data_IF_129763339533
#
_entry.id   IF_129763339533
#
_cell.length_a   1.000
_cell.length_b   1.000
_cell.length_c   1.000
_cell.angle_alpha   90.00
_cell.angle_beta   90.00
_cell.angle_gamma   90.00
#
_symmetry.space_group_name_H-M   'P 1'
#
loop_
_entity.id
_entity.type
_entity.pdbx_description
1 polymer ?
#
# COMPACT_ATOMS: atom_id res chain seq x y z
N UNK A 1 9.21 21.95 3.33
CA UNK A 1 9.14 20.71 2.02
C UNK A 1 7.98 20.98 1.37
N UNK A 2 7.88 20.89 0.06
CA UNK A 2 6.86 21.29 -0.55
C UNK A 2 5.75 21.12 -0.23
N UNK A 3 4.63 21.67 -0.87
CA UNK A 3 3.01 21.57 -0.38
C UNK A 3 2.64 19.71 -0.67
N UNK A 4 3.40 19.61 -2.21
CA UNK A 4 2.89 18.46 -2.76
C UNK A 4 3.76 16.78 -2.32
N UNK A 5 4.86 17.04 -1.67
CA UNK A 5 4.98 16.44 -0.74
C UNK A 5 4.55 16.07 0.77
N UNK A 6 4.13 17.22 1.13
CA UNK A 6 3.16 17.31 2.94
C UNK A 6 1.86 16.21 1.91
N UNK A 7 1.39 16.67 1.36
CA UNK A 7 0.13 16.12 0.81
C UNK A 7 0.39 14.51 0.65
N UNK A 8 1.48 13.85 0.05
CA UNK A 8 1.80 12.34 -0.11
C UNK A 8 1.73 11.98 1.02
N UNK A 9 2.61 12.64 2.06
CA UNK A 9 3.17 12.21 3.39
C UNK A 9 2.14 11.69 4.24
N UNK A 10 0.99 13.05 4.45
CA UNK A 10 -0.34 12.74 5.41
C UNK A 10 -0.77 11.83 4.13
N UNK A 11 -1.32 11.27 2.99
CA UNK A 11 -1.87 10.45 1.62
C UNK A 11 -1.43 9.01 2.22
N UNK A 12 -0.08 9.01 2.45
CA UNK A 12 0.64 7.50 2.24
C UNK A 12 0.09 7.13 4.05
N UNK A 13 0.00 7.88 4.93
CA UNK A 13 -0.56 7.84 6.40
C UNK A 13 -1.75 7.49 6.32
N UNK A 14 -2.98 7.99 6.05
CA UNK A 14 -4.28 7.39 5.84
C UNK A 14 -4.16 6.24 5.14
N UNK A 15 -3.25 6.17 3.66
CA UNK A 15 -3.56 4.63 3.26
C UNK A 15 -2.84 3.28 4.49
N UNK A 16 -1.50 4.01 5.05
CA UNK A 16 -1.82 3.03 6.01
C UNK A 16 -2.74 2.77 7.04
N UNK A 17 -3.44 3.60 7.82
CA UNK A 17 -4.31 3.40 8.14
C UNK A 17 -5.53 2.55 8.18
N UNK A 18 -5.95 3.20 6.94
CA UNK A 18 -6.67 2.40 6.14
C UNK A 18 -6.58 0.78 5.81
N UNK A 19 -5.33 0.21 5.17
CA UNK A 19 -4.73 -0.93 5.89
C UNK A 19 -4.96 -1.99 7.16
N UNK A 20 -4.74 -0.80 8.02
CA UNK A 20 -5.15 -1.25 9.08
C UNK A 20 -6.57 -1.56 9.59
N UNK A 21 -7.66 -0.71 9.12
CA UNK A 21 -9.09 -1.11 9.17
C UNK A 21 -9.69 -2.16 8.10
N UNK A 22 -8.94 -2.34 6.99
CA UNK A 22 -9.07 -3.41 5.93
C UNK A 22 -8.79 -5.11 6.83
N UNK A 23 -7.50 -4.66 7.91
CA UNK A 23 -7.35 -5.96 8.82
C UNK A 23 -8.40 -6.37 9.69
N UNK A 24 -9.16 -5.39 10.08
CA UNK A 24 -10.47 -5.21 11.26
C UNK A 24 -11.63 -5.68 10.85
N UNK A 25 -11.94 -5.34 9.84
CA UNK A 25 -12.80 -5.68 8.46
C UNK A 25 -12.69 -7.01 8.54
N UNK A 26 -11.67 -7.64 7.83
CA UNK A 26 -11.32 -9.11 7.21
C UNK A 26 -11.43 -9.92 8.06
N UNK A 27 -11.10 -9.79 9.47
CA UNK A 27 -11.52 -10.14 10.97
C UNK A 27 -12.31 -10.86 11.58
N UNK A 28 -13.71 -9.73 11.13
CA UNK A 28 -14.86 -9.41 11.67
C UNK A 28 -16.16 -10.17 10.94
N UNK A 29 -14.80 -10.09 9.31
CA UNK A 29 -16.65 -10.83 8.35
C UNK A 29 -15.86 -11.99 8.02
N UNK A 30 -14.99 -12.61 9.16
CA UNK A 30 -14.60 -14.60 8.60
C UNK A 30 -15.82 -15.38 8.28
N UNK A 31 -17.05 -14.62 9.11
CA UNK A 31 -18.31 -15.65 9.04
C UNK A 31 -18.72 -15.71 7.42
N UNK A 32 -18.80 -14.31 6.60
CA UNK A 32 -19.11 -14.25 5.29
C UNK A 32 -17.80 -15.00 4.54
N UNK A 33 -16.56 -14.84 4.85
CA UNK A 33 -15.64 -15.54 3.76
C UNK A 33 -15.69 -17.46 3.80
N UNK A 34 -16.15 -17.67 5.07
CA UNK A 34 -16.70 -19.24 5.01
C UNK A 34 -18.00 -19.43 4.46
N UNK A 35 -18.55 -19.33 4.12
CA UNK A 35 -19.95 -19.01 3.38
C UNK A 35 -19.74 -18.52 2.09
N UNK A 36 -18.84 -17.80 1.35
CA UNK A 36 -18.47 -17.58 0.29
C UNK A 36 -17.37 -19.17 -0.12
N UNK A 37 -16.63 -19.56 0.64
CA UNK A 37 -15.49 -20.74 -0.07
C UNK A 37 -16.31 -21.49 0.22
N UNK A 38 -16.90 -22.22 1.58
CA UNK A 38 -18.06 -23.50 1.29
C UNK A 38 -19.30 -23.25 0.25
N UNK A 39 -19.82 -22.26 -0.48
CA UNK A 39 -20.67 -22.22 -1.46
C UNK A 39 -19.96 -22.21 -2.73
N UNK A 40 -18.48 -21.93 -3.23
CA UNK A 40 -18.00 -21.84 -4.53
C UNK A 40 -17.02 -23.59 -4.25
N UNK A 41 -17.13 -23.98 -3.31
CA UNK A 41 -16.17 -25.48 -3.29
C UNK A 41 -17.22 -26.94 -2.64
N UNK A 42 -18.63 -26.62 -3.12
CA UNK A 42 -19.19 -27.55 -2.52
C UNK A 42 -19.06 -29.11 -1.80
N UNK A 43 -17.66 -29.56 -2.49
CA UNK A 43 -17.48 -30.73 -2.30
C UNK A 43 -16.39 -30.57 -1.40
N UNK A 44 -15.84 -29.73 -0.50
CA UNK A 44 -15.14 -29.58 0.77
C UNK A 44 -15.92 -29.98 2.23
N UNK A 45 -15.43 -30.59 3.24
CA UNK A 45 -15.86 -31.20 4.45
C UNK A 45 -15.71 -29.57 5.28
N UNK A 46 -16.27 -29.31 6.32
CA UNK A 46 -16.30 -28.45 7.44
C UNK A 46 -15.11 -27.51 7.17
N UNK A 47 -14.19 -29.04 7.86
CA UNK A 47 -13.09 -29.25 8.31
C UNK A 47 -12.22 -28.33 7.38
N UNK A 48 -12.28 -28.43 5.81
CA UNK A 48 -11.51 -27.56 5.10
C UNK A 48 -11.38 -26.71 4.78
N UNK A 49 -12.81 -26.33 4.48
CA UNK A 49 -13.14 -24.90 4.58
C UNK A 49 -12.58 -24.02 5.77
N UNK A 50 -12.76 -24.51 6.96
CA UNK A 50 -12.08 -23.96 7.84
C UNK A 50 -10.66 -23.81 7.86
N UNK A 51 -9.83 -24.78 7.34
CA UNK A 51 -8.48 -24.33 7.07
C UNK A 51 -8.38 -23.68 6.06
N UNK A 52 -9.18 -23.54 4.81
CA UNK A 52 -8.86 -22.16 3.86
C UNK A 52 -9.07 -21.03 4.05
N UNK A 53 -10.28 -20.79 5.33
CA UNK A 53 -10.69 -19.58 5.67
C UNK A 53 -9.46 -18.93 6.57
N UNK A 54 -8.62 -19.85 7.40
CA UNK A 54 -7.52 -19.45 8.05
C UNK A 54 -6.49 -19.19 6.79
N UNK A 55 -6.23 -19.86 6.09
CA UNK A 55 -4.85 -19.71 5.36
C UNK A 55 -5.05 -18.71 4.48
N UNK A 56 -6.53 -17.70 4.22
CA UNK A 56 -6.67 -16.73 3.52
C UNK A 56 -6.92 -15.49 4.03
N UNK A 57 -6.93 -15.66 5.91
CA UNK A 57 -6.99 -15.04 6.55
C UNK A 57 -5.70 -14.52 7.35
N UNK A 58 -4.50 -15.67 7.42
CA UNK A 58 -3.25 -15.35 7.01
C UNK A 58 -2.66 -14.71 6.29
N UNK A 59 -3.16 -15.21 5.01
CA UNK A 59 -2.78 -14.51 3.87
C UNK A 59 -2.94 -13.03 3.75
N UNK A 60 -4.37 -12.50 3.61
CA UNK A 60 -4.63 -11.26 3.55
C UNK A 60 -4.17 -10.17 4.71
N UNK A 61 -4.43 -10.54 5.86
CA UNK A 61 -3.99 -10.11 6.86
C UNK A 61 -2.17 -10.00 6.80
N UNK A 62 -1.72 -10.86 6.85
CA UNK A 62 -0.05 -10.58 6.50
C UNK A 62 0.29 -9.34 5.75
N UNK A 63 -0.56 -9.83 4.11
CA UNK A 63 -0.20 -8.53 3.18
C UNK A 63 -0.98 -7.28 3.82
N UNK A 64 -1.54 -6.97 4.32
CA UNK A 64 -2.26 -5.81 4.49
C UNK A 64 -1.20 -5.30 6.19
N UNK A 65 -0.89 -6.20 6.56
CA UNK A 65 -0.04 -5.65 7.86
C UNK A 65 1.38 -5.46 7.56
N UNK A 66 2.06 -5.98 6.41
CA UNK A 66 2.86 -5.24 5.66
C UNK A 66 2.78 -4.01 5.02
N UNK A 67 1.91 -3.91 4.31
CA UNK A 67 1.34 -2.33 3.64
C UNK A 67 0.99 -0.97 4.61
N UNK A 68 0.99 -1.38 5.90
CA UNK A 68 0.88 -0.72 6.86
C UNK A 68 1.91 -0.36 7.24
N UNK A 69 3.01 -0.96 7.30
CA UNK A 69 4.41 -0.39 8.02
C UNK A 69 4.76 -0.22 7.08
N UNK A 70 5.05 -0.63 5.28
CA UNK A 70 5.80 -0.04 4.92
C UNK A 70 5.14 1.92 3.77
N UNK A 71 3.54 1.64 4.10
CA UNK A 71 2.86 2.66 3.85
C UNK A 71 3.67 4.07 5.19
N UNK A 72 3.28 3.42 6.52
CA UNK A 72 4.33 4.51 7.67
C UNK A 72 5.20 4.88 7.59
N UNK A 73 6.75 3.48 7.69
CA UNK A 73 7.84 4.02 6.79
C UNK A 73 7.85 5.11 5.62
N UNK A 74 6.78 5.26 4.51
CA UNK A 74 7.18 5.95 3.82
C UNK A 74 6.33 7.01 4.16
N UNK A 75 5.73 7.58 4.86
CA UNK A 75 5.24 8.65 5.42
C UNK A 75 6.21 9.29 6.77
N UNK A 76 6.63 8.64 6.91
CA UNK A 76 7.93 9.00 7.66
C UNK A 76 8.98 9.14 7.43
N UNK A 77 9.31 8.66 6.28
CA UNK A 77 10.77 9.12 5.53
C UNK A 77 10.71 9.88 4.14
N UNK A 78 9.66 9.86 3.72
CA UNK A 78 9.71 10.93 2.71
C UNK A 78 10.04 12.34 2.96
N UNK A 79 9.73 12.54 3.97
CA UNK A 79 10.71 14.28 4.19
C UNK A 79 11.65 14.43 4.41
N UNK A 80 12.27 13.17 4.14
CA UNK A 80 13.98 13.47 4.36
C UNK A 80 14.82 13.98 2.84
N UNK A 81 14.15 13.93 1.74
CA UNK A 81 14.13 14.35 0.36
C UNK A 81 15.33 13.49 0.14
N UNK A 82 15.40 12.14 0.49
CA UNK A 82 16.39 11.17 -0.28
C UNK A 82 15.48 11.04 -1.02
N UNK A 83 17.01 10.76 -2.19
CA UNK A 83 16.79 10.38 -3.41
C UNK A 83 16.37 8.85 -3.69
N UNK A 84 17.06 8.25 -2.65
CA UNK A 84 16.49 6.87 -2.67
C UNK A 84 15.11 5.79 -2.44
N UNK A 85 15.12 7.31 -1.23
CA UNK A 85 13.52 6.84 -0.60
C UNK A 85 12.60 7.39 -1.44
N UNK A 86 12.56 8.56 -2.13
CA UNK A 86 12.02 8.76 -3.74
C UNK A 86 11.50 7.62 -4.67
N UNK A 87 12.60 7.10 -5.08
CA UNK A 87 12.47 6.36 -5.55
C UNK A 87 12.12 5.16 -5.66
N UNK A 88 12.56 4.36 -4.27
CA UNK A 88 11.79 3.15 -3.71
C UNK A 88 10.07 3.59 -3.47
N UNK A 89 9.86 4.64 -2.91
CA UNK A 89 8.29 5.10 -2.61
C UNK A 89 7.29 5.17 -4.36
N UNK A 90 8.07 5.95 -4.83
CA UNK A 90 7.74 6.02 -6.25
C UNK A 90 7.41 4.14 -7.21
N UNK A 91 8.53 3.49 -6.94
CA UNK A 91 8.29 2.31 -7.59
C UNK A 91 7.28 1.81 -6.68
N UNK A 92 7.28 1.75 -5.08
CA UNK A 92 6.23 1.09 -4.59
C UNK A 92 4.44 1.20 -4.90
N UNK A 93 4.77 2.72 -5.20
CA UNK A 93 3.53 3.04 -5.69
C UNK A 93 2.82 2.68 -7.02
N UNK A 94 3.62 2.44 -7.81
CA UNK A 94 3.19 1.70 -9.35
C UNK A 94 3.39 0.45 -9.20
N UNK A 95 3.99 -0.32 -8.00
CA UNK A 95 3.15 -2.00 -7.97
C UNK A 95 2.05 -1.60 -7.47
N UNK A 96 1.98 -0.90 -6.56
CA UNK A 96 0.75 -1.21 -5.97
C UNK A 96 -0.78 -0.72 -6.74
N UNK A 97 -0.79 0.19 -7.74
CA UNK A 97 -1.45 0.34 -8.91
C UNK A 97 -1.33 -0.88 -9.67
N UNK A 98 -0.84 -1.63 -10.08
CA UNK A 98 -0.76 -2.82 -11.24
C UNK A 98 -1.39 -3.73 -10.32
N UNK A 99 -0.66 -4.22 -8.69
CA UNK A 99 -1.73 -5.10 -8.28
C UNK A 99 -3.09 -4.66 -7.60
N UNK A 100 -3.13 -3.30 -7.51
CA UNK A 100 -4.74 -3.22 -7.28
C UNK A 100 -5.62 -3.60 -8.37
N UNK A 101 -4.68 -3.08 -9.28
CA UNK A 101 -5.82 -3.20 -10.56
C UNK A 101 -6.04 -4.64 -11.01
N UNK A 102 -4.81 -5.92 -10.74
CA UNK A 102 -4.77 -7.21 -11.19
C UNK A 102 -6.10 -8.03 -9.42
N UNK A 103 -6.08 -7.26 -8.42
CA UNK A 103 -6.65 -8.06 -7.13
C UNK A 103 -8.20 -7.43 -7.41
N UNK A 104 -8.37 -6.35 -8.11
CA UNK A 104 -10.02 -5.51 -8.49
C UNK A 104 -10.54 -6.97 -9.54
N UNK A 105 -9.86 -7.11 -10.50
CA UNK A 105 -9.91 -8.08 -11.25
C UNK A 105 -10.56 -9.96 -11.05
N UNK A 106 -9.46 -10.09 -9.89
CA UNK A 106 -9.38 -11.39 -9.41
C UNK A 106 -10.24 -11.65 -8.23
N UNK A 107 -10.85 -10.43 -7.03
CA UNK A 107 -11.02 -10.83 -5.70
C UNK A 107 -12.46 -10.50 -5.71
N UNK A 108 -13.15 -11.41 -4.60
CA UNK A 108 -14.29 -11.75 -4.33
C UNK A 108 -14.90 -10.14 -4.45
N UNK A 109 -16.33 -10.69 -4.71
CA UNK A 109 -17.61 -9.08 -4.94
C UNK A 109 -17.39 -8.51 -3.54
N UNK A 110 -17.34 -9.05 -2.01
CA UNK A 110 -17.56 -8.23 -1.22
C UNK A 110 -16.45 -7.43 -0.77
N UNK A 111 -14.97 -7.27 -1.26
CA UNK A 111 -13.66 -6.53 -1.07
C UNK A 111 -13.50 -5.53 -2.33
N UNK A 112 -14.17 -6.28 -3.55
CA UNK A 112 -13.96 -5.34 -4.81
C UNK A 112 -14.50 -3.74 -5.23
N UNK A 113 -14.89 -3.32 -3.96
CA UNK A 113 -15.56 -1.77 -3.82
C UNK A 113 -14.31 -1.21 -2.93
N UNK A 114 -13.49 -2.04 -2.32
CA UNK A 114 -12.66 -1.19 -1.48
C UNK A 114 -11.42 -1.16 -2.29
N UNK A 115 -11.04 -1.88 -3.00
CA UNK A 115 -9.75 -1.63 -4.05
C UNK A 115 -9.53 -0.39 -4.74
N UNK A 116 -10.93 0.31 -5.71
CA UNK A 116 -10.71 1.43 -6.76
C UNK A 116 -9.95 3.08 -5.71
N UNK A 117 -10.53 2.86 -4.43
CA UNK A 117 -9.87 3.61 -3.45
C UNK A 117 -8.42 3.71 -3.71
N UNK A 118 -8.03 2.59 -3.03
CA UNK A 118 -6.58 2.41 -2.70
C UNK A 118 -5.54 2.34 -4.20
N UNK A 119 -6.25 2.26 -5.27
CA UNK A 119 -5.59 2.67 -6.67
C UNK A 119 -5.77 3.80 -6.69
N UNK A 120 -6.55 4.55 -6.80
CA UNK A 120 -7.02 6.20 -7.01
C UNK A 120 -5.66 6.63 -6.15
N UNK A 121 -5.65 6.20 -5.06
CA UNK A 121 -4.79 7.00 -4.24
C UNK A 121 -3.20 6.65 -4.18
N UNK A 122 -2.70 5.28 -4.75
CA UNK A 122 -1.45 5.13 -5.30
C UNK A 122 -1.14 6.24 -6.04
N UNK A 123 -1.80 6.25 -7.25
CA UNK A 123 -1.92 6.97 -8.36
C UNK A 123 -1.83 8.22 -8.05
N UNK A 124 -2.44 8.59 -7.49
CA UNK A 124 -2.66 10.17 -6.64
C UNK A 124 -1.31 10.61 -6.25
N UNK A 125 -0.64 10.16 -5.23
CA UNK A 125 0.82 9.77 -4.83
C UNK A 125 1.55 10.09 -5.59
N UNK A 126 1.47 9.27 -7.15
CA UNK A 126 2.10 9.22 -8.20
C UNK A 126 2.43 10.77 -9.21
N UNK A 127 1.06 10.96 -9.06
CA UNK A 127 1.16 12.20 -9.49
C UNK A 127 1.52 13.16 -8.37
N UNK A 128 1.26 13.13 -7.65
CA UNK A 128 2.07 14.33 -6.38
C UNK A 128 3.42 14.61 -6.15
N UNK A 129 4.29 13.21 -6.80
CA UNK A 129 5.56 13.10 -6.59
C UNK A 129 6.48 13.52 -7.96
N UNK A 130 5.46 12.97 -8.98
CA UNK A 130 6.14 12.87 -10.30
C UNK A 130 5.68 14.20 -11.33
N UNK A 131 3.93 14.33 -11.12
CA UNK A 131 3.78 15.32 -11.54
C UNK A 131 3.87 16.95 -11.17
N UNK A 132 4.91 17.29 -10.19
CA UNK A 132 5.20 18.28 -9.66
C UNK A 132 6.84 18.54 -9.72
N UNK A 133 6.79 19.74 -10.34
CA UNK A 133 8.25 19.95 -10.43
C UNK A 133 8.66 20.67 -9.13
N UNK A 134 8.14 21.41 -8.41
CA UNK A 134 8.78 21.12 -6.54
C UNK A 134 8.92 20.27 -6.04
N UNK A 135 7.68 19.23 -6.15
CA UNK A 135 8.28 17.93 -5.63
C UNK A 135 9.82 17.02 -6.25
N UNK A 136 9.60 17.33 -7.44
CA UNK A 136 10.69 16.48 -8.19
C UNK A 136 12.17 17.11 -7.81
N UNK A 137 12.47 19.07 -7.76
CA UNK A 137 13.61 20.10 -7.63
C UNK A 137 14.04 19.26 -5.88
N UNK A 138 12.90 19.24 -4.64
CA UNK A 138 12.94 18.88 -3.72
C UNK A 138 13.81 17.61 -3.20
N UNK A 139 13.66 16.27 -4.19
CA UNK A 139 14.67 14.93 -4.28
C UNK A 139 15.25 15.21 -5.03
N UNK A 140 15.74 16.32 -5.94
CA UNK A 140 17.17 16.68 -6.57
C UNK A 140 18.14 17.10 -5.59
N UNK A 141 17.43 18.18 -5.20
CA UNK A 141 18.36 19.49 -4.56
C UNK A 141 19.74 18.63 -3.54
N UNK A 142 19.03 17.77 -2.73
CA UNK A 142 19.79 17.23 -1.21
C UNK A 142 20.62 16.06 -1.67
N UNK A 143 20.60 15.19 -3.06
CA UNK A 143 21.70 14.82 -3.69
C UNK A 143 22.98 14.85 -3.83
N UNK A 144 22.86 17.01 -3.92
CA UNK A 144 24.16 17.36 -3.82
C UNK A 144 24.88 17.74 -3.06
N UNK A 145 24.32 18.43 -1.50
CA UNK A 145 24.87 18.70 -0.48
C UNK A 145 25.40 17.38 -0.04
N UNK A 146 25.26 16.16 -0.04
CA UNK A 146 25.68 14.69 0.49
C UNK A 146 27.04 14.81 -0.38
N UNK A 147 27.23 14.78 -1.44
CA UNK A 147 28.36 14.44 -2.46
C UNK A 147 29.24 15.43 -2.04
N UNK A 148 29.28 17.15 -1.29
CA UNK A 148 30.05 17.66 -1.30
C UNK A 148 30.74 17.69 0.04
N UNK A 149 30.72 16.89 0.62
CA UNK A 149 30.66 16.82 2.17
C UNK A 149 31.51 16.03 2.56
N UNK A 150 32.31 15.07 1.41
CA UNK A 150 33.42 13.83 1.70
C UNK A 150 34.50 14.74 1.40
N UNK A 151 35.81 15.28 2.43
CA UNK A 151 36.40 15.62 2.48
C UNK A 151 37.71 14.92 2.28
N UNK A 152 38.50 15.63 0.92
CA UNK A 152 39.65 14.39 0.56
C UNK A 152 40.59 14.28 1.58
N UNK A 153 40.60 12.57 1.91
CA UNK A 153 41.57 12.29 3.03
C UNK A 153 42.99 12.43 2.20
#
# INVERSE_FOLDING_TARGET
>A
MPLQVRVARVLLAVIAAAHGVAIVVVVLLQGVLAEQIGGTQQALSSSDVSKLVLLELVRTVSFHALLVVVCGIYAAKISSGSRRVFRIVVASQALSVVFGIVTWFTSPDVVRFVTPAFVVSAFAVLLLLLGSASARAFFSARSHAGVQATPSR
#
